data_IF_875626756151
#
_entry.id   IF_875626756151
#
_cell.length_a   1.000
_cell.length_b   1.000
_cell.length_c   1.000
_cell.angle_alpha   90.00
_cell.angle_beta   90.00
_cell.angle_gamma   90.00
#
_symmetry.space_group_name_H-M   'P 1'
#
loop_
_entity.id
_entity.type
_entity.pdbx_description
1 polymer ?
#
# COMPACT_ATOMS: atom_id res chain seq x y z
N UNK A 1 -27.82 49.03 45.61
CA UNK A 1 -28.86 50.25 45.63
C UNK A 1 -29.38 50.54 44.26
N UNK A 2 -30.86 50.60 44.54
CA UNK A 2 -31.90 50.92 43.76
C UNK A 2 -32.21 50.60 42.06
N UNK A 3 -32.81 48.93 41.82
CA UNK A 3 -34.26 49.15 41.04
C UNK A 3 -34.64 50.70 40.97
N UNK A 4 -36.05 51.03 39.72
CA UNK A 4 -37.13 49.88 39.26
C UNK A 4 -37.12 50.65 38.17
N UNK A 5 -38.35 49.36 37.30
CA UNK A 5 -39.44 49.76 37.00
C UNK A 5 -39.54 50.20 35.33
N UNK A 6 -40.08 49.16 34.17
CA UNK A 6 -41.88 48.99 34.16
C UNK A 6 -42.44 50.21 33.63
N UNK A 7 -43.05 49.21 32.26
CA UNK A 7 -44.35 50.17 31.42
C UNK A 7 -44.47 49.62 30.49
N UNK A 8 -45.35 48.37 29.60
CA UNK A 8 -46.60 48.44 29.68
C UNK A 8 -46.88 49.46 28.59
N UNK A 9 -47.90 49.20 27.61
CA UNK A 9 -48.69 49.20 26.98
C UNK A 9 -48.98 48.76 25.25
N UNK A 10 -50.29 48.31 25.00
CA UNK A 10 -51.07 48.97 24.41
C UNK A 10 -50.94 48.69 22.67
N UNK A 11 -51.09 47.73 21.78
CA UNK A 11 -52.52 47.65 21.59
C UNK A 11 -52.79 47.84 20.29
N UNK A 12 -52.58 47.09 19.01
CA UNK A 12 -54.18 47.76 18.04
C UNK A 12 -54.14 46.13 17.45
N UNK A 13 -55.05 45.90 16.99
CA UNK A 13 -56.03 45.16 16.18
C UNK A 13 -55.55 45.65 14.76
N UNK A 14 -55.18 45.30 13.70
CA UNK A 14 -55.63 45.27 12.26
C UNK A 14 -55.43 44.20 11.46
N UNK A 15 -57.04 43.92 11.35
CA UNK A 15 -57.20 42.16 10.30
C UNK A 15 -56.56 42.68 9.14
N UNK A 16 -55.84 41.65 8.55
CA UNK A 16 -55.70 41.66 7.19
C UNK A 16 -55.82 40.42 6.53
N UNK A 17 -56.98 40.60 5.45
CA UNK A 17 -57.60 38.85 4.83
C UNK A 17 -56.71 38.48 3.51
N UNK A 18 -56.66 37.09 4.34
CA UNK A 18 -55.64 36.07 3.68
C UNK A 18 -56.68 35.48 2.11
N UNK A 19 -56.28 36.19 1.41
CA UNK A 19 -56.49 36.12 -0.48
C UNK A 19 -54.85 34.48 -0.61
N UNK A 20 -56.23 33.59 -0.36
CA UNK A 20 -55.63 32.52 -1.20
C UNK A 20 -55.02 32.33 -2.88
N UNK A 21 -54.13 32.31 -2.80
CA UNK A 21 -53.55 32.03 -4.50
C UNK A 21 -53.16 30.87 -4.33
N UNK A 22 -53.91 29.93 -4.95
CA UNK A 22 -53.54 28.49 -5.51
C UNK A 22 -52.58 28.87 -6.96
N UNK A 23 -51.39 28.82 -6.24
CA UNK A 23 -50.43 28.73 -7.56
C UNK A 23 -50.38 27.81 -8.06
N UNK A 24 -50.83 26.99 -9.17
CA UNK A 24 -50.65 25.89 -9.71
C UNK A 24 -49.08 25.50 -10.07
N UNK A 25 -48.32 24.34 -9.11
CA UNK A 25 -46.73 23.68 -9.57
C UNK A 25 -47.69 22.99 -10.85
N UNK A 26 -46.70 23.17 -11.81
CA UNK A 26 -46.77 22.69 -13.00
C UNK A 26 -45.39 21.64 -12.63
N UNK A 27 -45.90 20.67 -12.97
CA UNK A 27 -44.75 19.81 -12.87
C UNK A 27 -44.07 19.87 -13.85
N UNK A 28 -42.67 20.57 -14.22
CA UNK A 28 -41.57 19.95 -14.94
C UNK A 28 -41.51 18.59 -15.22
N UNK A 29 -41.01 17.78 -16.03
CA UNK A 29 -40.40 16.56 -16.08
C UNK A 29 -39.09 17.12 -15.55
N UNK A 30 -38.75 16.09 -14.13
CA UNK A 30 -37.24 15.94 -14.22
C UNK A 30 -36.76 15.60 -14.87
N UNK A 31 -35.88 15.62 -15.51
CA UNK A 31 -35.02 15.33 -16.97
C UNK A 31 -34.34 14.16 -15.59
N UNK A 32 -34.30 12.44 -15.80
CA UNK A 32 -33.34 11.47 -14.67
C UNK A 32 -32.24 11.95 -14.85
N UNK A 33 -31.39 12.35 -13.75
CA UNK A 33 -30.34 11.94 -13.10
C UNK A 33 -29.62 10.71 -13.57
N UNK A 34 -29.31 10.37 -15.52
CA UNK A 34 -28.67 8.97 -15.49
C UNK A 34 -28.00 9.09 -14.38
N UNK A 35 -27.95 8.46 -13.42
CA UNK A 35 -26.40 7.63 -12.88
C UNK A 35 -25.86 7.34 -13.91
N UNK A 36 -24.30 7.72 -13.74
CA UNK A 36 -23.37 7.43 -14.23
C UNK A 36 -23.33 6.37 -14.22
N UNK A 37 -23.58 4.84 -14.56
CA UNK A 37 -22.47 3.95 -14.17
C UNK A 37 -20.97 4.09 -14.06
N UNK A 38 -20.48 3.87 -13.12
CA UNK A 38 -19.44 4.11 -13.22
C UNK A 38 -18.85 2.37 -13.41
N UNK A 39 -18.46 2.42 -14.45
CA UNK A 39 -17.87 1.07 -14.89
C UNK A 39 -17.09 0.28 -13.60
N UNK A 40 -17.88 -0.91 -13.08
CA UNK A 40 -17.46 -1.76 -11.62
C UNK A 40 -15.65 -2.22 -12.88
N UNK A 41 -14.71 -1.69 -12.27
CA UNK A 41 -13.41 -1.80 -13.17
C UNK A 41 -13.26 -3.71 -12.52
N UNK A 42 -13.23 -4.67 -13.06
CA UNK A 42 -13.10 -5.73 -12.84
C UNK A 42 -11.69 -6.18 -12.71
N UNK A 43 -11.18 -6.69 -11.42
CA UNK A 43 -9.54 -7.11 -11.66
C UNK A 43 -10.07 -8.54 -11.40
N UNK A 44 -8.76 -8.99 -12.17
CA UNK A 44 -8.63 -10.62 -11.63
C UNK A 44 -7.92 -11.16 -10.93
N UNK A 45 -7.37 -9.95 -9.79
CA UNK A 45 -6.93 -10.35 -8.57
C UNK A 45 -6.55 -9.18 -7.91
N UNK A 46 -6.25 -8.98 -6.62
CA UNK A 46 -5.18 -8.10 -5.54
C UNK A 46 -3.99 -8.78 -5.74
N UNK A 47 -2.99 -7.63 -5.41
CA UNK A 47 -1.51 -7.74 -4.77
C UNK A 47 -1.28 -6.76 -4.16
N UNK A 48 -0.97 -7.55 -2.90
CA UNK A 48 -0.59 -6.03 -1.88
C UNK A 48 1.14 -6.08 -1.78
N UNK A 49 1.25 -4.84 -2.02
CA UNK A 49 2.69 -4.73 -1.92
C UNK A 49 3.38 -3.87 -0.34
N UNK A 50 3.74 -5.15 0.66
CA UNK A 50 3.84 -4.80 1.82
C UNK A 50 5.34 -4.32 2.29
N UNK A 51 5.63 -3.29 3.36
CA UNK A 51 6.75 -3.02 3.04
C UNK A 51 6.26 -1.43 3.99
N UNK A 52 7.96 -0.60 3.81
CA UNK A 52 8.59 0.50 4.33
C UNK A 52 8.31 1.76 3.26
N UNK A 53 9.44 2.11 3.55
CA UNK A 53 9.80 3.71 2.60
C UNK A 53 9.69 3.61 1.12
N UNK A 54 10.57 2.63 0.82
CA UNK A 54 10.72 1.90 -0.57
C UNK A 54 9.50 1.60 -0.87
N UNK A 55 8.51 0.93 -0.62
CA UNK A 55 7.14 0.39 -0.82
C UNK A 55 6.25 1.80 -1.13
N UNK A 56 6.29 2.46 -0.23
CA UNK A 56 5.59 3.92 0.06
C UNK A 56 5.68 4.66 -1.39
N UNK A 57 7.10 4.74 -1.82
CA UNK A 57 7.61 5.57 -2.38
C UNK A 57 7.62 6.90 -2.13
N UNK A 58 8.56 7.03 -0.60
CA UNK A 58 9.04 7.96 -0.08
C UNK A 58 9.67 8.92 -1.51
N UNK A 59 8.77 10.77 -1.45
CA UNK A 59 10.35 11.28 -2.18
C UNK A 59 9.44 11.51 -3.73
N UNK A 60 8.73 10.53 -4.38
CA UNK A 60 8.51 10.23 -5.32
C UNK A 60 6.81 10.97 -5.23
N UNK A 61 6.06 11.32 -6.69
CA UNK A 61 4.69 11.09 -6.87
C UNK A 61 4.15 9.60 -6.62
N UNK A 62 2.95 9.50 -5.87
CA UNK A 62 2.44 8.26 -6.08
C UNK A 62 2.37 7.17 -7.19
N UNK A 63 2.07 7.56 -8.23
CA UNK A 63 2.08 7.28 -9.60
C UNK A 63 3.42 6.40 -9.88
N UNK A 64 4.62 7.28 -9.27
CA UNK A 64 6.16 6.71 -9.83
C UNK A 64 6.68 5.57 -8.78
N UNK A 65 5.71 5.32 -7.70
CA UNK A 65 6.26 4.23 -6.46
C UNK A 65 5.76 3.03 -7.49
N UNK A 66 6.73 1.70 -7.30
CA UNK A 66 6.96 0.96 -8.17
C UNK A 66 5.68 -0.09 -7.59
N UNK A 67 4.82 -0.07 -6.99
CA UNK A 67 3.82 -0.58 -7.08
C UNK A 67 2.51 -0.09 -7.88
N UNK A 68 2.56 1.07 -8.48
CA UNK A 68 2.01 1.55 -9.36
C UNK A 68 2.26 1.27 -11.02
N UNK A 69 3.77 1.76 -10.57
CA UNK A 69 4.76 1.25 -11.76
C UNK A 69 4.11 -0.65 -12.49
N UNK A 70 4.10 -1.27 -11.70
CA UNK A 70 4.30 -2.89 -11.75
C UNK A 70 2.34 -3.08 -11.72
N UNK A 71 1.45 -2.55 -11.53
CA UNK A 71 0.14 -2.26 -11.97
C UNK A 71 0.07 -2.23 -13.43
N UNK A 72 0.97 -0.82 -13.83
CA UNK A 72 0.45 -0.60 -15.35
C UNK A 72 1.47 -1.48 -16.13
N UNK A 73 2.54 -2.67 -16.20
CA UNK A 73 3.00 -3.06 -16.19
C UNK A 73 2.40 -4.72 -16.38
N UNK A 74 1.70 -4.76 -15.44
CA UNK A 74 0.70 -6.29 -15.76
C UNK A 74 -0.70 -5.60 -16.70
N UNK A 75 -1.19 -4.55 -16.50
CA UNK A 75 -2.32 -4.04 -17.41
C UNK A 75 -1.54 -4.11 -18.85
N UNK A 76 -0.30 -3.64 -19.24
CA UNK A 76 0.33 -3.68 -20.78
C UNK A 76 0.48 -4.51 -21.32
N UNK A 77 0.06 -5.98 -20.22
CA UNK A 77 0.69 -7.30 -20.46
C UNK A 77 -0.68 -8.43 -20.77
N UNK A 78 -1.78 -7.67 -20.52
CA UNK A 78 -3.36 -8.02 -20.54
C UNK A 78 -3.92 -8.49 -18.84
N UNK A 79 -2.76 -8.58 -17.70
CA UNK A 79 -3.13 -9.11 -16.69
C UNK A 79 -3.78 -7.56 -15.94
N UNK A 80 -5.05 -7.69 -15.71
CA UNK A 80 -6.03 -6.52 -15.38
C UNK A 80 -5.83 -7.34 -13.13
N UNK A 81 -4.70 -7.22 -12.83
CA UNK A 81 -4.36 -6.76 -11.60
C UNK A 81 -4.44 -5.67 -10.73
N UNK A 82 -5.00 -5.36 -9.64
CA UNK A 82 -4.78 -4.67 -8.80
C UNK A 82 -3.38 -4.40 -8.17
N UNK A 83 -2.88 -3.49 -7.95
CA UNK A 83 -1.68 -3.49 -6.90
C UNK A 83 -1.94 -2.27 -6.12
N UNK A 84 -2.13 -2.80 -4.63
CA UNK A 84 -2.26 -1.79 -3.47
C UNK A 84 -0.77 -2.00 -2.48
N UNK A 85 -0.49 -0.14 -2.88
CA UNK A 85 0.25 0.34 -2.04
C UNK A 85 0.24 0.41 -0.10
N UNK A 86 0.52 -0.72 -0.20
CA UNK A 86 1.24 -1.10 1.53
C UNK A 86 2.23 -0.72 2.21
N UNK A 87 2.66 0.33 1.64
CA UNK A 87 3.90 1.06 2.64
C UNK A 87 3.84 2.02 3.56
N UNK A 88 4.64 1.73 4.77
CA UNK A 88 4.78 2.72 5.54
C UNK A 88 6.24 3.05 6.29
N UNK A 89 6.57 3.92 5.80
CA UNK A 89 7.61 4.93 6.12
C UNK A 89 8.37 4.36 7.34
N UNK A 90 9.51 4.02 7.29
CA UNK A 90 10.26 4.00 8.36
C UNK A 90 9.49 2.57 9.45
N UNK A 91 9.18 1.73 8.73
CA UNK A 91 8.42 0.44 9.37
C UNK A 91 9.28 -0.63 9.45
N UNK A 92 9.99 -1.20 10.57
CA UNK A 92 10.75 -2.02 10.96
C UNK A 92 9.96 -3.54 10.65
N UNK A 93 10.48 -4.68 10.84
CA UNK A 93 10.01 -5.97 10.53
C UNK A 93 8.92 -6.80 11.23
N UNK A 94 9.06 -5.91 13.04
CA UNK A 94 8.01 -5.43 13.84
C UNK A 94 6.92 -4.85 13.49
N UNK A 95 7.28 -3.88 13.23
CA UNK A 95 6.06 -3.20 12.99
C UNK A 95 5.03 -3.69 11.34
N UNK A 96 5.51 -4.72 10.49
CA UNK A 96 5.25 -5.20 9.48
C UNK A 96 4.39 -6.21 10.22
N UNK A 97 4.82 -6.81 11.15
CA UNK A 97 4.41 -8.10 11.91
C UNK A 97 2.69 -7.51 12.44
N UNK A 98 2.75 -7.07 13.47
CA UNK A 98 1.90 -6.08 13.76
C UNK A 98 0.38 -5.63 13.33
N UNK A 99 0.80 -5.74 11.58
CA UNK A 99 -0.28 -5.48 10.87
C UNK A 99 -0.73 -6.52 9.91
N UNK A 100 0.03 -7.51 9.99
CA UNK A 100 -0.42 -8.85 9.33
C UNK A 100 -1.65 -9.42 8.90
N UNK A 101 -2.29 -8.95 10.31
CA UNK A 101 -3.95 -9.93 10.18
C UNK A 101 -4.58 -8.43 9.37
N UNK A 102 -4.02 -6.89 9.40
CA UNK A 102 -5.10 -6.06 8.49
C UNK A 102 -4.71 -7.01 7.39
N UNK A 103 -3.42 -6.83 6.30
CA UNK A 103 -3.54 -7.35 5.12
C UNK A 103 -3.90 -8.37 4.41
N UNK A 104 -3.62 -9.23 5.78
CA UNK A 104 -4.70 -10.58 5.57
C UNK A 104 -6.02 -10.64 5.34
N UNK A 105 -7.18 -9.30 5.87
CA UNK A 105 -8.19 -8.64 5.73
C UNK A 105 -8.94 -8.23 4.15
N UNK A 106 -7.68 -7.89 4.03
CA UNK A 106 -7.58 -7.50 2.72
C UNK A 106 -7.68 -8.55 1.73
N UNK A 107 -7.60 -9.51 1.64
CA UNK A 107 -7.68 -10.58 0.99
C UNK A 107 -6.92 -10.38 -0.55
N UNK A 108 -5.82 -10.20 0.10
CA UNK A 108 -5.12 -10.01 -1.46
C UNK A 108 -4.67 -11.66 -2.08
N UNK A 109 -4.57 -11.89 -3.23
CA UNK A 109 -3.96 -13.18 -3.78
C UNK A 109 -2.51 -13.49 -3.56
N UNK A 110 -1.73 -12.73 -3.85
CA UNK A 110 -0.72 -12.22 -3.72
C UNK A 110 0.16 -11.21 -2.73
N UNK A 111 1.33 -11.26 -1.75
CA UNK A 111 1.63 -10.39 -0.84
C UNK A 111 3.05 -10.08 -1.37
N UNK A 112 3.65 -8.95 -1.80
CA UNK A 112 4.63 -8.55 -2.16
C UNK A 112 5.63 -7.78 -0.70
N UNK A 113 6.97 -9.05 0.09
CA UNK A 113 7.06 -9.06 1.30
C UNK A 113 8.51 -7.79 0.83
N UNK A 114 8.52 -6.58 1.37
CA UNK A 114 9.56 -5.80 1.24
C UNK A 114 9.76 -5.01 2.67
N UNK A 115 10.31 -6.03 3.61
CA UNK A 115 11.10 -5.22 4.72
C UNK A 115 11.71 -5.35 5.16
N UNK A 116 12.86 -4.62 6.44
CA UNK A 116 13.86 -5.27 7.36
C UNK A 116 14.91 -4.45 7.01
N UNK A 117 14.90 -3.71 5.91
CA UNK A 117 15.83 -2.04 5.93
C UNK A 117 15.94 -1.56 6.96
N UNK A 118 14.81 -0.82 7.36
CA UNK A 118 15.11 -0.26 8.91
C UNK A 118 15.40 -1.06 10.06
N UNK A 119 15.15 -2.15 9.72
CA UNK A 119 15.88 -2.79 11.12
C UNK A 119 17.68 -3.06 10.94
N UNK A 120 18.01 -3.49 9.84
CA UNK A 120 19.36 -3.23 9.39
C UNK A 120 19.97 -2.15 9.79
N UNK A 121 19.42 -1.16 9.38
CA UNK A 121 19.80 0.35 9.61
C UNK A 121 20.26 0.97 11.08
N UNK A 122 19.27 0.61 11.58
CA UNK A 122 18.69 -0.05 13.16
C UNK A 122 19.85 -0.50 14.01
N UNK A 123 20.45 -1.50 13.07
CA UNK A 123 21.38 -2.49 14.09
C UNK A 123 20.58 -3.29 15.07
N UNK A 124 19.75 -3.63 14.49
CA UNK A 124 18.20 -4.81 15.09
C UNK A 124 19.11 -6.20 15.01
N UNK A 125 19.04 -7.16 15.66
CA UNK A 125 19.80 -8.08 15.73
C UNK A 125 18.65 -9.05 15.01
N UNK A 126 19.70 -9.81 13.77
CA UNK A 126 19.74 -10.38 12.39
C UNK A 126 18.37 -11.79 12.94
N UNK A 127 18.42 -12.39 14.18
CA UNK A 127 17.61 -13.28 14.83
C UNK A 127 16.30 -12.78 14.87
N UNK A 128 16.16 -11.74 15.32
CA UNK A 128 15.06 -11.12 15.23
C UNK A 128 13.88 -11.09 13.84
N UNK A 129 14.90 -10.43 13.07
CA UNK A 129 14.25 -9.75 12.28
C UNK A 129 13.85 -11.07 11.51
N UNK A 130 14.52 -11.99 11.28
CA UNK A 130 14.42 -13.23 10.86
C UNK A 130 13.05 -13.85 11.24
N UNK A 131 12.96 -13.66 12.36
CA UNK A 131 11.62 -14.76 13.50
C UNK A 131 10.43 -13.72 13.11
N UNK A 132 10.69 -12.01 12.90
CA UNK A 132 9.30 -11.62 12.30
C UNK A 132 8.98 -12.02 10.94
N UNK A 133 10.17 -11.63 10.14
CA UNK A 133 9.80 -12.17 9.03
C UNK A 133 9.12 -13.29 8.20
N UNK A 134 9.89 -14.72 9.14
CA UNK A 134 8.89 -15.87 9.45
C UNK A 134 7.89 -16.14 9.47
N UNK A 135 7.21 -15.32 10.68
CA UNK A 135 6.11 -15.12 11.41
C UNK A 135 5.09 -14.82 10.20
N UNK A 136 5.51 -13.48 9.35
CA UNK A 136 4.71 -12.61 8.33
C UNK A 136 4.31 -13.69 7.18
N UNK A 137 5.36 -14.19 6.56
CA UNK A 137 5.25 -15.45 5.88
C UNK A 137 4.08 -16.57 6.43
N UNK A 138 4.59 -17.23 7.30
CA UNK A 138 3.56 -18.64 7.56
C UNK A 138 2.30 -17.89 8.27
N UNK A 139 1.77 -16.73 8.43
CA UNK A 139 0.56 -16.26 8.80
C UNK A 139 -0.52 -15.78 7.59
N UNK A 140 0.43 -15.49 6.42
CA UNK A 140 0.41 -15.33 4.97
C UNK A 140 -0.08 -16.44 4.16
N UNK A 141 0.53 -17.37 4.53
CA UNK A 141 0.36 -18.57 3.81
C UNK A 141 -0.55 -19.40 4.62
N UNK A 142 -1.00 -19.25 5.26
CA UNK A 142 -1.67 -19.81 6.61
C UNK A 142 -3.44 -19.36 6.16
N UNK A 143 -3.21 -18.41 5.75
CA UNK A 143 -4.40 -17.79 5.03
C UNK A 143 -4.63 -17.53 3.15
N UNK A 144 -3.68 -19.01 2.91
CA UNK A 144 -3.68 -19.58 1.36
C UNK A 144 -3.20 -18.41 0.60
N UNK A 145 -2.31 -17.17 0.88
CA UNK A 145 -1.67 -15.60 0.67
C UNK A 145 -0.66 -16.32 -0.49
N UNK A 146 -0.07 -16.43 -1.47
CA UNK A 146 1.02 -16.44 -2.29
C UNK A 146 2.07 -14.98 -1.83
N UNK A 147 3.52 -15.49 -1.51
CA UNK A 147 4.41 -14.30 -1.20
C UNK A 147 5.41 -14.39 -2.18
N UNK A 148 5.71 -12.95 -2.36
CA UNK A 148 7.25 -12.85 -2.61
C UNK A 148 7.72 -12.49 -1.95
N UNK A 149 9.04 -12.41 -1.09
CA UNK A 149 9.64 -11.73 -0.54
C UNK A 149 11.33 -10.82 -1.21
N UNK A 150 11.11 -9.66 -1.57
CA UNK A 150 11.93 -8.77 -1.53
C UNK A 150 13.41 -8.40 -0.60
N UNK A 151 14.71 -9.26 -0.95
CA UNK A 151 15.78 -8.98 0.04
C UNK A 151 16.43 -8.06 0.18
N UNK A 152 17.02 -8.03 1.46
CA UNK A 152 17.50 -6.27 1.12
C UNK A 152 19.07 -7.15 1.60
N UNK A 153 20.09 -6.07 1.56
CA UNK A 153 21.43 -6.13 2.10
C UNK A 153 22.10 -5.18 2.41
N UNK A 154 22.57 -5.58 3.72
CA UNK A 154 23.87 -4.26 4.02
C UNK A 154 24.69 -4.15 3.99
N UNK A 155 25.55 -2.74 4.18
CA UNK A 155 26.56 -2.42 3.88
C UNK A 155 27.63 -2.56 5.02
N UNK A 156 28.67 -2.94 4.40
CA UNK A 156 29.86 -3.78 5.38
C UNK A 156 30.60 -2.94 6.11
N UNK A 157 30.10 -1.46 6.59
CA UNK A 157 30.15 -0.76 7.57
C UNK A 157 29.56 -1.25 9.22
N UNK A 158 28.59 -2.24 9.02
CA UNK A 158 28.05 -2.55 9.91
C UNK A 158 28.68 -3.90 10.81
N UNK A 159 29.81 -4.46 9.92
CA UNK A 159 30.41 -5.33 10.58
C UNK A 159 30.20 -6.75 9.74
N UNK A 160 31.25 -7.41 9.22
CA UNK A 160 31.41 -8.43 8.79
C UNK A 160 30.24 -9.87 9.42
N UNK A 161 30.30 -10.00 10.70
CA UNK A 161 29.20 -11.27 10.95
C UNK A 161 27.96 -10.25 11.00
N UNK A 162 27.54 -9.44 11.35
CA UNK A 162 26.05 -9.03 11.25
C UNK A 162 25.96 -8.47 9.84
N UNK A 163 26.31 -8.36 8.79
CA UNK A 163 26.35 -8.04 7.58
C UNK A 163 25.76 -9.57 7.15
N UNK A 164 26.96 -10.64 7.29
CA UNK A 164 27.04 -12.07 6.59
C UNK A 164 25.49 -12.78 6.96
N UNK A 165 25.19 -12.46 8.56
CA UNK A 165 23.26 -13.32 9.06
C UNK A 165 22.85 -12.00 8.39
N UNK A 166 22.31 -10.71 8.93
CA UNK A 166 21.56 -9.93 7.72
C UNK A 166 21.22 -10.64 5.82
N UNK A 167 21.98 -10.84 5.44
CA UNK A 167 21.70 -10.86 4.16
C UNK A 167 21.68 -12.47 3.84
N UNK A 168 21.85 -13.41 4.61
CA UNK A 168 21.53 -14.91 4.83
C UNK A 168 19.95 -15.02 4.80
N UNK A 169 19.49 -14.47 5.49
CA UNK A 169 18.27 -14.45 6.37
C UNK A 169 17.07 -14.57 5.29
N UNK A 170 17.13 -13.77 4.20
CA UNK A 170 16.15 -13.46 3.02
C UNK A 170 16.15 -15.16 2.11
N UNK A 171 17.28 -15.55 1.90
CA UNK A 171 17.58 -16.50 1.06
C UNK A 171 17.08 -17.73 1.68
N UNK A 172 17.32 -18.02 3.05
CA UNK A 172 16.99 -18.89 3.81
C UNK A 172 15.65 -18.68 4.20
N UNK A 173 15.01 -17.52 4.64
CA UNK A 173 13.68 -17.78 4.57
C UNK A 173 12.74 -18.29 3.46
N UNK A 174 13.07 -17.65 2.46
CA UNK A 174 12.62 -18.28 1.25
C UNK A 174 12.47 -19.46 1.05
N UNK A 175 13.96 -19.98 0.94
CA UNK A 175 13.49 -21.54 0.52
C UNK A 175 13.00 -22.07 1.93
N UNK A 176 13.29 -22.39 2.71
CA UNK A 176 12.58 -22.87 4.24
C UNK A 176 11.13 -22.64 4.03
N UNK A 177 10.07 -21.91 3.44
CA UNK A 177 9.00 -21.52 3.05
C UNK A 177 8.43 -22.02 1.38
N UNK A 178 9.64 -21.98 0.64
CA UNK A 178 9.05 -22.43 -0.51
C UNK A 178 8.39 -20.99 -1.29
N UNK A 179 8.55 -19.94 -0.98
CA UNK A 179 8.41 -18.71 -1.60
C UNK A 179 9.19 -17.78 -2.61
N UNK A 180 8.90 -17.71 -3.66
CA UNK A 180 9.37 -16.83 -4.80
C UNK A 180 10.06 -15.71 -3.90
N UNK A 181 11.47 -15.22 -4.68
CA UNK A 181 12.12 -14.41 -3.30
C UNK A 181 12.66 -13.84 -4.89
N UNK A 182 12.93 -12.06 -4.71
CA UNK A 182 13.94 -11.08 -5.56
C UNK A 182 15.32 -10.95 -4.21
N UNK A 183 16.22 -11.35 -4.86
CA UNK A 183 17.18 -11.88 -3.66
C UNK A 183 18.14 -10.30 -3.20
N UNK A 184 17.66 -9.32 -4.05
CA UNK A 184 18.38 -7.65 -3.79
C UNK A 184 17.20 -6.79 -4.13
N UNK A 185 16.52 -6.62 -3.51
CA UNK A 185 15.00 -5.64 -4.07
C UNK A 185 15.56 -4.09 -4.70
N UNK A 186 17.00 -3.76 -3.85
CA UNK A 186 17.35 -2.59 -4.74
C UNK A 186 18.82 -2.62 -5.91
N UNK A 187 18.97 -4.50 -6.44
CA UNK A 187 19.94 -4.57 -7.82
C UNK A 187 19.68 -3.94 -8.76
N UNK A 188 20.98 -2.94 -9.06
CA UNK A 188 21.16 -2.63 -10.20
C UNK A 188 20.39 -0.82 -9.85
N UNK A 189 20.18 -0.12 -8.60
CA UNK A 189 19.67 1.21 -7.89
C UNK A 189 20.61 1.22 -6.92
N UNK A 190 20.83 0.63 -5.78
CA UNK A 190 21.67 0.68 -4.83
C UNK A 190 22.82 1.59 -5.40
N UNK A 191 23.02 2.61 -4.58
CA UNK A 191 24.85 3.19 -4.47
C UNK A 191 24.77 3.99 -5.92
N UNK A 192 23.77 4.14 -6.65
CA UNK A 192 23.77 4.52 -7.95
C UNK A 192 23.22 5.99 -8.06
N UNK A 193 24.07 6.73 -7.71
CA UNK A 193 23.37 8.45 -8.07
C UNK A 193 22.31 8.68 -8.67
N UNK A 194 22.62 8.00 -9.90
CA UNK A 194 21.55 8.78 -10.95
C UNK A 194 19.95 7.81 -10.78
N UNK A 195 20.16 6.97 -9.83
CA UNK A 195 18.57 6.24 -9.42
C UNK A 195 18.56 6.45 -7.98
N UNK A 196 19.15 7.43 -7.29
CA UNK A 196 18.54 7.38 -5.96
C UNK A 196 18.58 9.34 -5.78
N UNK A 197 17.82 9.48 -4.64
CA UNK A 197 17.62 10.71 -4.20
C UNK A 197 18.90 11.32 -3.70
N UNK A 198 18.60 12.76 -3.46
CA UNK A 198 20.03 13.52 -2.30
C UNK A 198 20.25 12.61 -1.46
N UNK A 199 19.71 11.71 -0.88
CA UNK A 199 20.12 10.90 0.65
C UNK A 199 20.99 9.70 0.57
N UNK A 200 20.72 9.56 -0.96
CA UNK A 200 21.69 8.33 -1.33
C UNK A 200 20.79 6.86 -0.69
N UNK A 201 19.84 6.79 -0.02
CA UNK A 201 19.29 5.20 0.13
C UNK A 201 18.03 5.20 -0.67
N UNK A 202 16.85 6.88 -0.56
CA UNK A 202 15.40 6.34 -1.31
C UNK A 202 15.63 6.31 -2.99
N UNK A 203 15.54 5.59 -3.81
CA UNK A 203 15.25 5.44 -5.41
C UNK A 203 14.52 6.86 -5.55
N UNK A 204 15.02 7.11 -6.63
CA UNK A 204 14.01 8.74 -7.28
C UNK A 204 13.48 8.02 -8.24
N UNK A 205 12.52 8.37 -9.58
CA UNK A 205 11.81 8.18 -10.06
C UNK A 205 12.10 6.67 -11.29
N UNK A 206 13.82 6.97 -11.73
CA UNK A 206 13.81 6.23 -12.32
C UNK A 206 14.55 4.79 -11.99
N UNK A 207 15.35 4.89 -10.61
CA UNK A 207 15.40 4.09 -9.45
C UNK A 207 14.00 2.88 -9.41
N UNK A 208 12.77 3.83 -8.53
CA UNK A 208 11.53 2.82 -8.83
C UNK A 208 11.24 2.15 -10.08
N UNK A 209 11.42 3.07 -11.25
CA UNK A 209 11.06 1.86 -12.30
C UNK A 209 12.20 0.66 -12.80
N UNK A 210 13.26 0.62 -11.96
CA UNK A 210 14.21 -0.03 -12.13
C UNK A 210 13.78 -1.04 -12.04
N UNK A 211 13.32 -0.80 -10.26
CA UNK A 211 12.61 -1.97 -9.25
C UNK A 211 11.74 -2.55 -9.58
N UNK A 212 10.43 -1.82 -10.63
CA UNK A 212 9.21 -2.38 -11.23
C UNK A 212 10.03 -3.31 -11.95
N UNK A 213 10.97 -3.19 -13.11
CA UNK A 213 11.16 -4.24 -13.99
C UNK A 213 11.47 -5.07 -13.75
N UNK A 214 12.64 -5.18 -12.44
CA UNK A 214 13.16 -6.64 -11.71
C UNK A 214 12.32 -7.41 -11.16
N UNK A 215 11.22 -6.82 -10.42
CA UNK A 215 10.67 -7.28 -9.50
C UNK A 215 9.52 -8.32 -9.85
N UNK A 216 8.96 -7.85 -11.53
CA UNK A 216 7.85 -8.11 -12.28
C UNK A 216 7.80 -9.71 -12.77
N UNK A 217 9.04 -9.92 -13.19
CA UNK A 217 9.45 -11.47 -13.46
C UNK A 217 8.99 -12.38 -12.36
N UNK A 218 9.45 -12.37 -11.28
CA UNK A 218 8.46 -12.75 -9.78
C UNK A 218 7.25 -12.58 -9.45
N UNK A 219 6.82 -11.80 -10.11
CA UNK A 219 5.66 -11.84 -10.00
C UNK A 219 4.68 -12.86 -10.60
N UNK A 220 5.46 -12.34 -12.25
CA UNK A 220 4.54 -13.43 -12.77
C UNK A 220 4.80 -14.76 -13.16
N UNK A 221 6.13 -15.30 -12.33
CA UNK A 221 6.31 -16.66 -11.58
C UNK A 221 5.08 -17.16 -10.23
N UNK A 222 5.15 -16.21 -9.75
CA UNK A 222 3.61 -16.27 -8.18
C UNK A 222 2.53 -16.42 -8.91
N UNK A 223 1.62 -15.43 -9.93
CA UNK A 223 0.77 -15.51 -10.69
C UNK A 223 0.53 -16.79 -11.65
N UNK A 224 1.50 -17.58 -12.01
CA UNK A 224 1.53 -18.27 -12.71
C UNK A 224 0.92 -19.50 -11.49
N UNK A 225 1.49 -19.88 -10.08
CA UNK A 225 1.80 -20.69 -9.17
C UNK A 225 0.24 -20.42 -8.69
N UNK A 226 -0.05 -19.29 -8.25
CA UNK A 226 -1.82 -19.08 -7.85
C UNK A 226 -2.63 -19.75 -9.18
N UNK A 227 -3.11 -19.39 -10.77
CA UNK A 227 -3.52 -20.09 -11.60
C UNK A 227 -3.48 -21.85 -11.75
N UNK A 228 -2.10 -22.34 -11.52
CA UNK A 228 -2.06 -23.66 -11.08
C UNK A 228 -2.60 -24.14 -10.41
N UNK A 229 -2.54 -23.58 -9.12
CA UNK A 229 -3.41 -24.23 -7.68
C UNK A 229 -5.13 -24.04 -7.46
N UNK A 230 -5.50 -22.94 -8.34
CA UNK A 230 -6.67 -23.10 -8.59
C UNK A 230 -7.54 -23.52 -9.68
N UNK A 231 -6.87 -24.15 -10.52
CA UNK A 231 -7.26 -25.16 -11.84
C UNK A 231 -7.65 -26.69 -11.50
#
# INVERSE_FOLDING_TARGET
MKSPASNILAGLLCGLILTLALAGCKNEPQEGLEASHEATVSYDGVIMAMGDSLTAGLGVSPQNSYPALLEQMLHERGLNYRVINGGVSGETSSGARSRVGWIISMKPDLVLLVTGANDGLRGIDPALIKDNIARIISELQAADIEVVLGGMKMSTNMGQDYVSQFNRLYPELAAANQIGIMEFFLEGVALQPEFNQADGIHPNEQGYRVIAENILPHVLEALERIERHNS
#
